data_IF_083792582225
#
_entry.id   IF_083792582225
#
_cell.length_a   1.000
_cell.length_b   1.000
_cell.length_c   1.000
_cell.angle_alpha   90.00
_cell.angle_beta   90.00
_cell.angle_gamma   90.00
#
_symmetry.space_group_name_H-M   'P 1'
#
loop_
_entity.id
_entity.type
_entity.pdbx_description
1 polymer ?
#
# COMPACT_ATOMS: atom_id res chain seq x y z
N UNK A 1 1.51 -4.71 -20.94
CA UNK A 1 1.85 -2.91 -21.02
C UNK A 1 1.81 -2.95 -19.42
N UNK A 2 3.54 -2.03 -19.85
CA UNK A 2 3.74 -1.51 -18.33
C UNK A 2 2.50 -0.68 -17.59
N UNK A 3 2.82 -0.06 -16.59
CA UNK A 3 1.70 0.50 -15.90
C UNK A 3 2.43 2.18 -16.18
N UNK A 4 3.50 2.64 -16.30
CA UNK A 4 4.00 3.37 -17.10
C UNK A 4 3.52 3.72 -17.87
N UNK A 5 3.72 3.08 -18.86
CA UNK A 5 2.78 3.01 -20.11
C UNK A 5 1.32 3.34 -20.01
N UNK A 6 0.79 2.84 -19.40
CA UNK A 6 -0.86 3.37 -19.72
C UNK A 6 -1.32 4.42 -18.65
N UNK A 7 -0.39 4.87 -17.64
CA UNK A 7 -0.54 6.05 -16.99
C UNK A 7 0.49 7.65 -17.85
N UNK A 8 1.51 7.10 -18.91
CA UNK A 8 1.80 8.02 -19.94
C UNK A 8 1.03 8.45 -21.05
N UNK A 9 -0.10 7.11 -21.75
CA UNK A 9 -0.75 7.34 -22.72
C UNK A 9 -2.25 8.45 -21.65
N UNK A 10 -2.84 7.94 -20.52
CA UNK A 10 -3.30 9.08 -20.15
C UNK A 10 -3.14 10.30 -19.71
N UNK A 11 -1.94 10.72 -19.73
CA UNK A 11 -1.46 12.30 -19.53
C UNK A 11 -1.60 12.83 -20.70
N UNK A 12 -0.86 12.01 -21.88
CA UNK A 12 -0.95 12.63 -23.26
C UNK A 12 -2.31 12.77 -23.81
N UNK A 13 -3.27 11.81 -23.32
CA UNK A 13 -4.83 12.03 -23.92
C UNK A 13 -5.38 13.92 -23.13
N UNK A 14 -4.72 13.76 -21.80
CA UNK A 14 -4.95 15.03 -21.12
C UNK A 14 -4.22 16.21 -21.95
N UNK A 15 -3.03 16.07 -22.25
CA UNK A 15 -2.62 17.04 -23.21
C UNK A 15 -3.18 17.33 -24.64
N UNK A 16 -3.08 16.24 -25.18
CA UNK A 16 -4.29 16.65 -26.07
C UNK A 16 -5.35 17.04 -26.03
N UNK A 17 -6.54 16.91 -25.28
CA UNK A 17 -7.28 17.35 -25.17
C UNK A 17 -7.36 19.12 -24.56
N UNK A 18 -6.17 19.65 -23.80
CA UNK A 18 -5.97 20.53 -23.27
C UNK A 18 -5.35 21.58 -24.97
N UNK A 19 -4.34 20.98 -25.64
CA UNK A 19 -3.91 21.14 -26.97
C UNK A 19 -4.89 21.88 -27.83
N UNK A 20 -6.36 20.56 -28.07
CA UNK A 20 -8.02 20.85 -28.74
C UNK A 20 -8.54 22.54 -27.93
N UNK A 21 -8.57 22.34 -26.79
CA UNK A 21 -9.07 23.34 -26.01
C UNK A 21 -8.38 24.71 -26.26
N UNK A 22 -7.22 24.66 -26.30
CA UNK A 22 -6.37 25.94 -26.73
C UNK A 22 -6.72 26.45 -28.30
N UNK A 23 -6.52 25.19 -29.19
CA UNK A 23 -6.56 25.62 -30.48
C UNK A 23 -7.86 26.46 -30.96
N UNK A 24 -8.60 25.99 -30.20
CA UNK A 24 -10.32 26.55 -29.92
C UNK A 24 -10.46 27.89 -29.87
N UNK A 25 -9.25 28.46 -28.61
CA UNK A 25 -9.63 29.42 -27.76
C UNK A 25 -8.84 30.34 -28.12
N UNK A 26 -7.64 30.27 -29.15
CA UNK A 26 -7.07 31.08 -30.22
C UNK A 26 -7.52 31.54 -30.85
N UNK A 27 -8.38 32.08 -31.39
CA UNK A 27 -8.81 32.71 -32.85
C UNK A 27 -7.81 33.70 -33.61
N UNK A 28 -6.88 34.07 -32.26
CA UNK A 28 -5.89 35.27 -33.53
C UNK A 28 -4.46 34.35 -33.04
N UNK A 29 -4.05 33.86 -32.37
CA UNK A 29 -2.60 33.50 -31.98
C UNK A 29 -1.76 33.51 -33.13
N UNK A 30 -0.42 33.57 -33.09
CA UNK A 30 0.65 33.71 -33.65
C UNK A 30 0.78 32.36 -35.04
N UNK A 31 0.98 32.53 -35.73
CA UNK A 31 1.65 31.40 -36.82
C UNK A 31 2.79 30.41 -36.01
N UNK A 32 3.76 30.78 -35.22
CA UNK A 32 4.45 29.93 -34.95
C UNK A 32 4.09 29.27 -33.38
N UNK A 33 3.04 30.10 -32.92
CA UNK A 33 2.66 28.71 -31.60
C UNK A 33 1.67 27.98 -32.57
N UNK A 34 0.83 28.24 -33.29
CA UNK A 34 -0.15 27.21 -33.83
C UNK A 34 0.58 25.92 -34.28
N UNK A 35 2.02 26.17 -35.27
CA UNK A 35 2.78 25.19 -35.89
C UNK A 35 3.46 24.57 -34.29
N UNK A 36 3.73 24.88 -33.22
CA UNK A 36 4.02 24.10 -32.36
C UNK A 36 3.26 23.33 -31.57
N UNK A 37 1.87 23.68 -31.46
CA UNK A 37 0.59 22.82 -30.76
C UNK A 37 0.38 21.85 -31.81
N UNK A 38 0.33 21.62 -33.40
CA UNK A 38 0.46 20.74 -34.48
C UNK A 38 1.21 20.19 -34.46
N UNK A 39 2.60 20.24 -34.02
CA UNK A 39 3.80 19.51 -34.03
C UNK A 39 3.70 18.40 -33.05
N UNK A 40 2.92 19.18 -31.59
CA UNK A 40 3.06 18.40 -30.52
C UNK A 40 1.80 17.25 -30.92
N UNK A 41 1.18 17.89 -31.09
CA UNK A 41 -0.11 16.75 -31.27
C UNK A 41 -0.03 15.85 -32.46
N UNK A 42 0.93 16.07 -33.28
CA UNK A 42 1.49 14.57 -34.56
C UNK A 42 1.99 14.09 -33.81
N UNK A 43 3.14 14.18 -33.08
CA UNK A 43 4.16 13.44 -32.12
C UNK A 43 2.91 12.40 -30.89
N UNK A 44 1.85 13.06 -30.46
CA UNK A 44 0.56 12.47 -29.53
C UNK A 44 0.16 11.34 -30.44
N UNK A 45 -0.24 11.90 -31.74
CA UNK A 45 -0.79 11.15 -32.74
C UNK A 45 -0.13 9.74 -32.72
N UNK A 46 1.32 9.94 -33.34
CA UNK A 46 2.04 8.89 -33.83
C UNK A 46 2.24 8.34 -32.45
N UNK A 47 2.58 8.02 -31.18
CA UNK A 47 2.83 7.73 -30.31
C UNK A 47 1.61 6.49 -29.73
N UNK A 48 0.25 7.28 -29.85
CA UNK A 48 -0.53 6.33 -30.16
C UNK A 48 -1.01 5.18 -31.09
N UNK A 49 -0.45 5.31 -32.55
CA UNK A 49 -0.76 4.68 -33.23
C UNK A 49 0.48 3.67 -32.82
N UNK A 50 1.92 3.62 -32.56
CA UNK A 50 2.48 2.82 -31.79
C UNK A 50 1.64 2.07 -30.86
N UNK A 51 1.01 2.25 -29.86
CA UNK A 51 0.55 1.78 -28.99
C UNK A 51 -0.81 0.77 -29.66
N UNK A 52 -0.89 1.32 -30.10
CA UNK A 52 -2.41 0.04 -30.95
C UNK A 52 -1.71 -0.58 -31.70
N UNK A 53 -0.62 -0.73 -32.16
CA UNK A 53 0.09 -1.42 -32.88
C UNK A 53 0.86 -2.31 -32.02
N UNK A 54 1.50 -2.45 -30.79
CA UNK A 54 2.12 -2.79 -29.91
C UNK A 54 1.04 -3.84 -29.55
N UNK A 55 -0.51 -3.21 -29.36
CA UNK A 55 -1.55 -3.90 -28.35
C UNK A 55 -2.15 -5.21 -29.86
N UNK A 56 -1.85 -4.36 -30.56
CA UNK A 56 -2.27 -5.74 -31.48
C UNK A 56 -0.89 -6.54 -32.19
N UNK A 57 0.31 -6.41 -31.94
CA UNK A 57 1.76 -7.34 -32.00
C UNK A 57 1.10 -8.56 -30.09
N UNK A 58 0.87 -7.62 -29.30
CA UNK A 58 0.81 -9.01 -28.00
C UNK A 58 0.03 -9.69 -28.28
N UNK A 59 -1.43 -9.23 -27.97
CA UNK A 59 -3.05 -9.46 -27.96
C UNK A 59 -2.93 -10.25 -29.11
N UNK A 60 -2.46 -10.51 -30.07
CA UNK A 60 -2.79 -11.11 -31.76
C UNK A 60 -3.51 -10.49 -32.45
N UNK A 61 -3.72 -10.60 -33.78
CA UNK A 61 -5.07 -9.77 -34.90
C UNK A 61 -6.06 -10.13 -34.69
N UNK A 62 -6.18 -11.18 -34.33
CA UNK A 62 -7.47 -12.02 -34.24
C UNK A 62 -8.37 -11.59 -32.99
N UNK A 63 -7.79 -11.49 -32.02
CA UNK A 63 -8.01 -11.77 -30.93
C UNK A 63 -8.35 -10.02 -30.21
N UNK A 64 -7.54 -9.15 -30.81
CA UNK A 64 -7.55 -7.75 -30.25
C UNK A 64 -8.93 -7.11 -31.12
N UNK A 65 -9.00 -7.46 -32.30
CA UNK A 65 -10.19 -7.16 -32.89
C UNK A 65 -11.50 -8.07 -33.40
N UNK A 66 -11.78 -8.72 -31.76
CA UNK A 66 -12.50 -9.77 -31.97
C UNK A 66 -13.79 -8.44 -30.53
N UNK A 67 -13.09 -7.26 -29.88
CA UNK A 67 -13.60 -6.54 -29.26
C UNK A 67 -13.87 -5.35 -30.01
N UNK A 68 -15.41 -4.97 -30.07
CA UNK A 68 -16.00 -3.69 -30.42
C UNK A 68 -15.21 -2.79 -30.20
N UNK A 69 -15.16 -2.53 -28.64
CA UNK A 69 -14.21 -1.62 -28.30
C UNK A 69 -12.95 -1.13 -28.91
N UNK A 70 -12.22 -1.81 -29.14
CA UNK A 70 -10.23 -2.27 -29.89
C UNK A 70 -10.81 -1.80 -30.94
N UNK A 71 -11.61 -2.12 -31.70
CA UNK A 71 -12.14 -2.01 -33.19
C UNK A 71 -12.20 -0.63 -33.11
N UNK A 72 -13.33 0.38 -32.61
CA UNK A 72 -13.26 1.74 -32.51
C UNK A 72 -12.09 2.66 -32.33
N UNK A 73 -11.28 2.24 -31.19
CA UNK A 73 -10.07 2.72 -30.88
C UNK A 73 -9.07 2.84 -32.00
N UNK A 74 -8.70 2.11 -32.63
CA UNK A 74 -8.19 1.46 -33.86
C UNK A 74 -8.64 2.26 -34.90
N UNK A 75 -10.03 2.54 -35.13
CA UNK A 75 -10.12 3.43 -36.34
C UNK A 75 -10.08 5.19 -35.60
N UNK A 76 -10.21 4.99 -34.50
CA UNK A 76 -9.88 6.37 -33.91
C UNK A 76 -8.85 7.28 -34.26
N UNK A 77 -7.61 6.25 -33.90
CA UNK A 77 -6.56 6.80 -33.66
C UNK A 77 -6.07 6.84 -35.43
N UNK A 78 -5.98 5.93 -36.33
CA UNK A 78 -5.83 6.72 -38.01
C UNK A 78 -6.96 7.36 -38.09
N UNK A 79 -7.97 7.51 -37.67
CA UNK A 79 -8.18 9.12 -38.25
C UNK A 79 -7.77 9.75 -37.98
N UNK A 80 -8.05 9.86 -36.66
CA UNK A 80 -6.81 11.09 -35.87
C UNK A 80 -6.04 11.81 -36.20
N UNK A 81 -5.11 10.43 -36.80
CA UNK A 81 -3.19 10.60 -37.28
C UNK A 81 -3.64 11.01 -39.03
N UNK A 82 -4.74 11.33 -39.17
CA UNK A 82 -4.93 11.66 -41.12
C UNK A 82 -5.31 12.86 -41.35
N UNK A 83 -6.24 13.29 -39.92
CA UNK A 83 -6.62 14.83 -39.99
C UNK A 83 -5.41 15.23 -39.25
N UNK A 84 -4.38 14.94 -37.87
CA UNK A 84 -3.05 15.82 -37.79
C UNK A 84 -2.44 15.93 -38.82
N UNK A 85 -2.17 14.76 -39.68
CA UNK A 85 -1.05 14.78 -40.83
C UNK A 85 -1.96 16.27 -41.96
N UNK A 86 -3.24 15.91 -42.05
CA UNK A 86 -3.41 16.50 -43.25
C UNK A 86 -3.52 18.46 -42.86
N UNK A 87 -3.36 18.35 -41.32
CA UNK A 87 -3.44 20.08 -41.22
C UNK A 87 -1.94 20.53 -41.40
N UNK A 88 -0.84 19.64 -40.73
CA UNK A 88 0.14 19.76 -40.77
C UNK A 88 0.71 19.86 -41.56
N UNK A 89 0.62 18.98 -42.58
CA UNK A 89 1.26 19.25 -44.51
C UNK A 89 0.40 20.35 -45.07
N UNK A 90 -0.66 20.79 -44.94
CA UNK A 90 -1.27 22.18 -45.73
C UNK A 90 -1.12 24.06 -44.92
N UNK A 91 -0.57 23.51 -43.39
CA UNK A 91 0.21 24.55 -43.33
C UNK A 91 1.40 24.89 -43.63
N UNK A 92 2.23 23.56 -43.78
CA UNK A 92 3.80 23.83 -44.09
C UNK A 92 3.09 23.88 -45.79
N UNK A 93 2.53 23.32 -46.69
CA UNK A 93 2.22 23.66 -47.87
C UNK A 93 1.99 25.04 -48.23
N UNK A 94 1.03 25.25 -47.54
CA UNK A 94 0.52 27.20 -47.43
C UNK A 94 -0.50 27.12 -48.59
N UNK A 95 -1.22 25.96 -48.58
CA UNK A 95 -2.29 25.36 -49.23
C UNK A 95 -4.00 25.89 -48.64
N UNK A 96 -4.59 26.36 -49.07
CA UNK A 96 -5.91 26.84 -48.64
C UNK A 96 -6.85 26.30 -48.87
N UNK A 97 -7.22 25.40 -47.13
CA UNK A 97 -8.61 24.42 -47.24
C UNK A 97 -9.39 25.44 -46.98
N UNK A 98 -10.99 24.65 -47.35
CA UNK A 98 -12.15 25.30 -47.35
C UNK A 98 -12.25 25.44 -46.09
N UNK A 99 -12.58 26.70 -45.58
CA UNK A 99 -12.93 26.80 -43.90
C UNK A 99 -13.67 25.90 -43.49
N UNK A 100 -14.96 25.90 -44.02
CA UNK A 100 -15.67 24.74 -43.62
C UNK A 100 -15.09 23.26 -43.49
N UNK A 101 -14.22 22.65 -44.06
CA UNK A 101 -13.38 21.25 -44.19
C UNK A 101 -12.50 21.48 -42.94
N UNK A 102 -11.99 22.69 -42.68
CA UNK A 102 -11.03 22.79 -41.67
C UNK A 102 -11.67 22.89 -40.04
N UNK A 103 -12.90 23.54 -40.11
CA UNK A 103 -13.88 23.45 -39.00
C UNK A 103 -14.43 22.26 -38.63
N UNK A 104 -14.59 21.48 -39.80
CA UNK A 104 -15.24 19.69 -40.07
C UNK A 104 -14.06 18.74 -39.18
N UNK A 105 -12.39 18.75 -39.70
CA UNK A 105 -11.83 18.37 -39.00
C UNK A 105 -11.38 18.85 -37.81
N UNK A 106 -11.33 19.53 -37.59
CA UNK A 106 -11.19 20.35 -35.78
C UNK A 106 -12.12 19.64 -35.46
N UNK A 107 -13.62 19.72 -35.30
CA UNK A 107 -14.85 18.77 -34.74
C UNK A 107 -14.45 17.27 -34.16
N UNK A 108 -13.43 16.79 -35.04
CA UNK A 108 -13.15 15.32 -35.08
C UNK A 108 -12.16 14.89 -34.12
N UNK A 109 -11.47 15.56 -33.65
CA UNK A 109 -10.52 15.82 -32.53
C UNK A 109 -11.48 15.25 -31.24
N UNK A 110 -12.61 16.06 -31.48
CA UNK A 110 -13.84 15.21 -30.25
C UNK A 110 -13.54 13.79 -30.02
N UNK A 111 -13.37 13.06 -30.99
CA UNK A 111 -13.32 11.27 -30.83
C UNK A 111 -12.19 10.99 -29.96
N UNK A 112 -11.18 11.88 -29.93
CA UNK A 112 -10.05 11.66 -28.62
C UNK A 112 -10.96 11.38 -27.20
N UNK A 113 -11.71 11.66 -27.14
CA UNK A 113 -12.66 11.79 -25.56
C UNK A 113 -13.46 10.19 -25.56
N UNK A 114 -13.65 9.53 -26.70
CA UNK A 114 -13.82 8.53 -26.80
C UNK A 114 -12.75 7.19 -26.20
N UNK A 115 -11.34 7.55 -26.71
CA UNK A 115 -10.67 6.93 -25.88
C UNK A 115 -10.73 7.19 -23.83
N UNK A 116 -10.94 8.70 -23.44
CA UNK A 116 -11.28 8.43 -22.47
C UNK A 116 -12.26 7.56 -21.88
N UNK A 117 -13.33 7.61 -22.71
CA UNK A 117 -14.63 6.58 -22.33
C UNK A 117 -14.07 5.17 -21.99
N UNK A 118 -13.14 4.44 -23.26
CA UNK A 118 -12.15 3.31 -23.26
C UNK A 118 -11.03 3.18 -21.90
N UNK A 119 -10.47 4.26 -21.50
CA UNK A 119 -10.21 4.47 -20.47
C UNK A 119 -10.44 3.81 -19.27
N UNK A 120 -11.46 4.21 -18.94
CA UNK A 120 -12.70 4.45 -18.24
C UNK A 120 -13.53 3.03 -18.06
N UNK A 121 -13.51 2.93 -19.30
CA UNK A 121 -14.19 0.71 -19.33
C UNK A 121 -12.42 0.06 -19.05
N UNK A 122 -11.69 0.13 -19.00
CA UNK A 122 -10.83 -0.60 -18.30
C UNK A 122 -10.36 -0.26 -16.94
N UNK A 123 -10.88 0.53 -16.22
CA UNK A 123 -11.14 0.82 -14.93
C UNK A 123 -10.32 -0.32 -13.68
N UNK A 124 -11.49 -1.48 -13.95
CA UNK A 124 -11.48 -2.69 -12.87
C UNK A 124 -9.41 -3.24 -13.24
N UNK A 125 -8.92 -2.89 -14.22
CA UNK A 125 -7.89 -3.44 -14.78
C UNK A 125 -6.36 -2.34 -13.87
N UNK A 126 -7.02 -1.23 -14.15
CA UNK A 126 -6.04 0.16 -14.00
C UNK A 126 -6.01 0.00 -11.70
N UNK A 127 -7.45 -0.75 -11.50
CA UNK A 127 -7.41 -0.78 -9.60
C UNK A 127 -6.65 -2.18 -9.63
N UNK A 128 -6.49 -3.42 -10.40
CA UNK A 128 -5.79 -4.76 -10.13
C UNK A 128 -4.36 -4.41 -10.13
N UNK A 129 -3.74 -3.64 -10.87
CA UNK A 129 -2.65 -3.16 -10.96
C UNK A 129 -2.15 -1.95 -9.89
N UNK A 130 -3.08 -1.25 -9.31
CA UNK A 130 -2.51 0.24 -8.27
C UNK A 130 -2.59 -1.28 -7.05
N UNK A 131 -3.64 -2.02 -6.94
CA UNK A 131 -3.25 -3.43 -5.70
C UNK A 131 -2.34 -3.69 -5.82
N UNK A 132 -1.66 -4.16 -6.88
CA UNK A 132 -0.35 -5.11 -6.98
C UNK A 132 0.65 -3.82 -6.44
N UNK A 133 0.87 -2.71 -7.03
CA UNK A 133 1.45 -1.41 -6.58
C UNK A 133 1.81 -1.61 -5.29
N UNK A 134 0.72 -1.52 -4.43
CA UNK A 134 0.50 -1.20 -3.14
C UNK A 134 0.92 -2.10 -2.33
N UNK A 135 1.27 -3.79 -2.74
CA UNK A 135 1.42 -5.00 -2.20
C UNK A 135 2.69 -5.37 -2.20
N UNK A 136 3.60 -4.71 -3.62
CA UNK A 136 5.05 -4.85 -3.66
C UNK A 136 5.32 -6.50 -3.57
N UNK A 137 6.00 -6.89 -2.89
CA UNK A 137 6.69 -8.67 -2.94
C UNK A 137 6.10 -9.23 -1.81
N UNK A 138 4.48 -8.97 -1.45
CA UNK A 138 3.73 -9.66 -0.49
C UNK A 138 3.20 -10.51 -1.19
N UNK A 139 2.71 -11.83 -1.04
CA UNK A 139 2.47 -12.97 -0.99
C UNK A 139 1.04 -12.89 -1.15
N UNK A 140 0.07 -12.70 -2.94
CA UNK A 140 -1.39 -12.45 -2.77
C UNK A 140 -1.84 -13.28 -2.66
N UNK A 141 -2.91 -13.93 -2.75
CA UNK A 141 -4.24 -14.96 -3.00
C UNK A 141 -4.89 -14.80 -4.02
N UNK A 142 -4.16 -15.37 -5.39
CA UNK A 142 -4.55 -15.32 -6.65
C UNK A 142 -5.70 -16.77 -7.22
N UNK A 143 -6.17 -16.85 -6.42
CA UNK A 143 -7.08 -18.54 -6.99
C UNK A 143 -8.69 -18.17 -6.70
N UNK A 144 -9.59 -18.90 -7.19
CA UNK A 144 -11.09 -19.39 -7.14
C UNK A 144 -11.50 -17.92 -7.47
N UNK A 145 -11.00 -16.62 -8.70
CA UNK A 145 -11.66 -15.74 -8.80
C UNK A 145 -11.69 -14.47 -7.76
N UNK A 146 -10.31 -14.54 -6.61
CA UNK A 146 -9.72 -13.87 -5.68
C UNK A 146 -8.55 -13.40 -6.04
N UNK A 147 -8.46 -11.85 -6.45
CA UNK A 147 -6.88 -11.30 -6.26
C UNK A 147 -7.04 -10.21 -4.77
N UNK A 148 -6.63 -10.88 -3.33
CA UNK A 148 -7.02 -10.24 -2.29
C UNK A 148 -5.10 -10.19 -2.03
N UNK A 149 -4.59 -9.12 -1.27
CA UNK A 149 -3.41 -9.04 -0.31
C UNK A 149 -3.98 -9.96 0.81
N UNK A 150 -3.57 -11.01 1.09
CA UNK A 150 -4.21 -12.12 2.00
C UNK A 150 -3.16 -13.30 1.74
N UNK A 151 -2.91 -13.93 3.04
CA UNK A 151 -1.81 -14.86 3.16
C UNK A 151 -2.15 -15.82 4.30
N UNK A 152 -2.35 -17.10 3.58
CA UNK A 152 -2.54 -18.12 5.28
C UNK A 152 -0.99 -18.31 5.48
N UNK A 153 -0.82 -17.76 6.59
CA UNK A 153 0.45 -17.93 7.31
C UNK A 153 0.72 -19.90 7.32
N UNK A 154 -0.83 -20.11 8.08
CA UNK A 154 -1.44 -21.21 8.23
C UNK A 154 -2.46 -21.69 7.29
N UNK A 155 -2.95 -22.97 7.78
CA UNK A 155 -4.22 -23.83 7.10
C UNK A 155 -5.50 -22.46 7.87
N UNK A 156 -5.06 -22.60 9.28
CA UNK A 156 -6.23 -21.82 10.12
C UNK A 156 -5.83 -20.46 10.30
N UNK A 157 -4.46 -19.91 9.96
CA UNK A 157 -3.87 -18.87 10.12
C UNK A 157 -4.00 -17.63 9.26
N UNK A 158 -4.65 -16.45 8.91
CA UNK A 158 -5.26 -15.80 7.70
C UNK A 158 -3.81 -14.40 8.51
N UNK A 159 -3.46 -13.54 7.31
CA UNK A 159 -2.59 -12.33 7.47
C UNK A 159 -2.90 -11.81 5.95
N UNK A 160 -3.76 -10.72 6.43
CA UNK A 160 -3.99 -9.67 4.90
C UNK A 160 -3.79 -7.88 5.41
N UNK A 161 -3.63 -7.61 4.23
CA UNK A 161 -4.06 -5.95 4.58
C UNK A 161 -5.04 -5.32 4.57
N UNK A 162 -5.46 -4.20 4.95
CA UNK A 162 -6.64 -3.36 5.69
C UNK A 162 -7.85 -4.10 4.62
N UNK A 163 -9.00 -4.16 4.87
CA UNK A 163 -10.23 -4.32 4.44
C UNK A 163 -10.97 -2.89 4.05
N UNK A 164 -10.96 -2.38 2.81
CA UNK A 164 -11.25 -0.78 2.54
C UNK A 164 -12.67 -0.54 2.12
N UNK A 165 -13.00 0.72 2.46
CA UNK A 165 -13.81 1.35 1.43
C UNK A 165 -13.78 1.97 0.68
N UNK A 166 -14.77 2.82 -0.21
CA UNK A 166 -14.69 3.91 -0.92
C UNK A 166 -13.41 4.03 -1.63
N UNK A 167 -12.53 5.31 -1.84
CA UNK A 167 -11.36 5.64 -2.98
C UNK A 167 -10.09 4.25 -2.33
N UNK A 168 -10.37 4.17 -1.19
CA UNK A 168 -9.42 3.35 -0.85
C UNK A 168 -9.05 2.20 -0.91
N UNK A 169 -10.41 1.81 -1.62
CA UNK A 169 -10.73 0.60 -2.05
C UNK A 169 -9.75 0.20 -3.80
N UNK A 170 -9.57 1.54 -4.25
CA UNK A 170 -8.77 1.39 -5.37
C UNK A 170 -7.32 0.49 -5.12
N UNK A 171 -6.96 0.96 -4.33
CA UNK A 171 -5.41 0.71 -3.94
C UNK A 171 -5.20 -0.24 -3.00
N UNK A 172 -6.28 -0.86 -2.42
CA UNK A 172 -6.60 -1.99 -1.05
C UNK A 172 -7.51 -2.60 -0.90
N UNK A 173 -7.34 -3.66 -0.53
CA UNK A 173 -8.36 -5.15 -0.17
C UNK A 173 -9.85 -4.71 -0.39
N UNK A 174 -10.78 -4.56 -1.31
CA UNK A 174 -12.49 -4.07 -1.13
C UNK A 174 -12.77 -4.91 -0.68
N UNK A 175 -13.18 -3.87 0.97
CA UNK A 175 -14.32 -5.31 1.88
C UNK A 175 -14.60 -6.22 1.70
N UNK A 176 -15.68 -5.28 0.64
CA UNK A 176 -17.24 -6.81 -0.17
C UNK A 176 -16.23 -7.84 -0.65
N UNK A 177 -14.88 -8.05 -1.18
CA UNK A 177 -14.61 -8.92 -1.75
C UNK A 177 -13.41 -9.62 -0.78
N UNK A 178 -13.59 -9.24 0.59
CA UNK A 178 -12.72 -9.81 2.14
C UNK A 178 -13.83 -10.41 2.26
N UNK A 179 -14.88 -9.84 2.37
CA UNK A 179 -16.44 -10.63 3.26
C UNK A 179 -16.88 -11.60 2.28
N UNK A 180 -16.69 -11.66 1.22
CA UNK A 180 -16.87 -12.80 0.29
C UNK A 180 -16.39 -14.04 0.24
N UNK A 181 -14.77 -13.43 0.19
CA UNK A 181 -13.82 -14.60 0.50
C UNK A 181 -13.62 -15.10 1.88
N UNK A 182 -14.01 -14.67 2.75
CA UNK A 182 -14.28 -15.51 3.99
C UNK A 182 -15.51 -16.10 4.19
N UNK A 183 -16.70 -15.62 3.59
CA UNK A 183 -18.26 -16.35 3.54
C UNK A 183 -17.89 -17.72 2.77
N UNK A 184 -17.14 -17.48 1.73
CA UNK A 184 -17.32 -18.31 0.52
C UNK A 184 -16.51 -19.97 1.29
N UNK A 185 -15.22 -18.87 1.78
CA UNK A 185 -14.32 -19.88 2.05
C UNK A 185 -14.14 -20.53 3.58
N UNK A 186 -15.12 -20.16 5.08
CA UNK A 186 -15.17 -20.50 5.89
C UNK A 186 -16.47 -19.86 6.53
N UNK A 187 -17.64 -20.22 5.77
CA UNK A 187 -19.12 -19.17 6.33
C UNK A 187 -18.91 -19.92 8.20
N UNK A 188 -18.95 -19.11 8.24
CA UNK A 188 -19.80 -19.16 10.29
C UNK A 188 -18.60 -19.52 10.90
N UNK A 189 -17.06 -20.27 10.39
CA UNK A 189 -15.82 -20.45 10.79
C UNK A 189 -14.94 -19.25 10.59
N UNK A 190 -14.74 -18.11 10.48
CA UNK A 190 -14.14 -17.21 10.65
C UNK A 190 -14.66 -16.43 11.90
N UNK A 191 -13.40 -15.21 12.63
CA UNK A 191 -13.22 -14.16 13.14
C UNK A 191 -11.78 -12.88 12.51
N UNK A 192 -12.43 -11.96 12.56
CA UNK A 192 -11.26 -10.95 12.18
C UNK A 192 -10.42 -10.22 13.38
N UNK A 193 -9.38 -9.94 13.36
CA UNK A 193 -8.16 -8.95 14.25
C UNK A 193 -7.89 -7.86 13.57
N UNK A 194 -8.86 -6.40 13.97
CA UNK A 194 -8.44 -5.24 13.57
C UNK A 194 -6.72 -4.58 14.23
N UNK A 195 -6.30 -4.98 14.14
CA UNK A 195 -4.88 -4.25 14.88
C UNK A 195 -4.91 -2.74 14.48
N UNK A 196 -5.83 -2.08 14.04
CA UNK A 196 -5.11 -0.38 13.77
C UNK A 196 -6.16 0.27 14.89
N UNK A 197 -5.40 0.94 15.85
CA UNK A 197 -5.75 2.00 16.40
C UNK A 197 -6.29 3.26 15.74
N UNK A 198 -6.06 3.34 14.33
CA UNK A 198 -6.06 5.05 13.43
C UNK A 198 -7.33 4.43 12.58
N UNK A 199 -7.97 3.60 12.46
CA UNK A 199 -8.78 2.92 11.61
C UNK A 199 -9.89 2.16 11.95
N UNK A 200 -11.02 1.90 11.85
CA UNK A 200 -12.00 1.05 12.06
C UNK A 200 -12.77 0.72 10.47
N UNK A 201 -13.88 0.19 10.38
CA UNK A 201 -14.88 0.24 9.16
C UNK A 201 -16.49 -0.73 10.05
N UNK A 202 -17.47 -0.45 9.38
CA UNK A 202 -18.48 -1.18 9.70
C UNK A 202 -17.82 -2.75 9.74
N UNK A 203 -18.61 -3.49 11.53
CA UNK A 203 -18.35 -4.54 11.84
C UNK A 203 -19.41 -5.60 10.90
N UNK A 204 -20.63 -4.77 10.79
CA UNK A 204 -21.22 -5.61 9.83
C UNK A 204 -21.33 -6.33 8.28
N UNK A 205 -19.67 -5.99 7.87
CA UNK A 205 -19.47 -6.76 6.53
C UNK A 205 -19.05 -8.25 7.22
N UNK A 206 -18.85 -8.40 8.59
CA UNK A 206 -18.16 -9.69 8.70
C UNK A 206 -18.91 -10.28 9.62
N UNK A 207 -20.07 -9.69 9.88
CA UNK A 207 -21.42 -10.56 10.67
C UNK A 207 -20.88 -10.40 11.88
N UNK A 208 -20.63 -8.84 12.69
CA UNK A 208 -20.08 -8.56 13.73
C UNK A 208 -18.73 -9.85 14.45
N UNK A 209 -17.98 -10.40 13.69
CA UNK A 209 -17.18 -11.14 14.04
C UNK A 209 -15.92 -10.49 14.10
N UNK A 210 -15.93 -9.19 14.65
CA UNK A 210 -14.65 -8.43 14.73
C UNK A 210 -14.12 -8.00 15.74
N UNK A 211 -13.04 -8.24 16.29
CA UNK A 211 -12.11 -7.88 17.54
C UNK A 211 -11.10 -6.88 17.10
N UNK A 212 -11.38 -5.84 18.25
CA UNK A 212 -10.00 -4.78 17.90
C UNK A 212 -8.70 -5.10 18.73
N UNK A 213 -7.57 -5.00 18.44
CA UNK A 213 -6.45 -4.41 19.36
C UNK A 213 -6.10 -3.39 18.70
N UNK A 214 -5.90 -2.15 19.53
CA UNK A 214 -5.94 -1.11 19.51
C UNK A 214 -3.82 -0.57 19.29
N UNK A 215 -3.36 -1.00 17.97
CA UNK A 215 -1.82 -0.60 17.93
C UNK A 215 -1.59 0.15 16.87
N UNK A 216 -0.77 1.12 17.35
CA UNK A 216 -0.06 2.46 16.42
C UNK A 216 0.40 1.75 15.60
N UNK A 217 0.73 2.52 14.48
CA UNK A 217 1.56 2.16 12.86
C UNK A 217 2.97 1.99 13.87
N UNK A 218 3.71 1.44 13.59
CA UNK A 218 5.17 0.69 13.59
C UNK A 218 5.03 0.62 15.24
N UNK A 219 4.59 0.63 15.79
CA UNK A 219 4.47 0.04 17.34
C UNK A 219 3.80 -0.77 17.94
N UNK A 220 3.78 -1.03 18.77
CA UNK A 220 3.42 -2.44 19.61
C UNK A 220 2.86 -2.36 20.33
N UNK A 221 1.46 -3.80 20.97
CA UNK A 221 0.68 -3.66 21.91
C UNK A 221 1.30 -3.56 23.40
N UNK A 222 -0.07 -3.66 24.62
CA UNK A 222 0.57 -3.60 25.46
C UNK A 222 0.95 -5.45 26.00
N UNK A 223 1.78 -5.90 26.91
CA UNK A 223 1.62 -7.32 27.08
C UNK A 223 0.13 -7.41 27.78
N UNK A 224 -0.58 -6.89 28.39
CA UNK A 224 -1.64 -7.14 28.97
C UNK A 224 -2.78 -7.18 27.33
N UNK A 225 -2.35 -6.77 26.13
CA UNK A 225 -3.78 -6.78 25.31
C UNK A 225 -3.13 -7.75 24.11
N UNK A 226 -1.76 -8.66 24.52
CA UNK A 226 -1.67 -9.57 23.87
C UNK A 226 -2.07 -10.80 24.76
N UNK A 227 -1.66 -10.87 26.32
CA UNK A 227 -2.97 -11.72 26.58
C UNK A 227 -4.07 -12.30 26.78
N UNK A 228 -4.47 -10.79 26.53
CA UNK A 228 -6.40 -10.69 25.80
C UNK A 228 -6.42 -11.43 24.64
N UNK A 229 -5.93 -11.32 23.59
CA UNK A 229 -5.89 -11.58 22.08
C UNK A 229 -5.60 -12.82 21.98
N UNK A 230 -4.64 -13.51 22.73
CA UNK A 230 -4.42 -14.88 22.76
C UNK A 230 -5.37 -15.91 23.34
N UNK A 231 -6.04 -14.93 24.60
CA UNK A 231 -7.37 -15.65 25.42
C UNK A 231 -8.61 -15.79 24.45
N UNK A 232 -8.84 -14.66 23.52
CA UNK A 232 -10.23 -14.72 22.84
C UNK A 232 -9.71 -15.94 21.60
N UNK A 233 -8.58 -15.83 20.84
CA UNK A 233 -7.97 -16.77 19.82
C UNK A 233 -7.89 -18.04 20.85
N UNK A 234 -7.75 -18.28 21.84
CA UNK A 234 -8.06 -19.90 22.15
C UNK A 234 -9.41 -20.35 22.10
N UNK A 235 -9.96 -19.59 22.94
CA UNK A 235 -11.33 -19.65 22.97
C UNK A 235 -12.11 -19.86 21.63
N UNK A 236 -11.71 -18.98 20.73
CA UNK A 236 -12.31 -18.94 19.43
C UNK A 236 -11.77 -20.76 18.41
N UNK A 237 -10.45 -20.97 18.51
CA UNK A 237 -10.12 -21.53 17.79
C UNK A 237 -10.58 -22.89 18.37
N UNK A 238 -10.60 -23.26 19.83
CA UNK A 238 -11.00 -24.29 20.42
C UNK A 238 -12.74 -24.75 20.50
N UNK A 239 -13.58 -23.78 20.18
CA UNK A 239 -14.66 -24.04 19.83
C UNK A 239 -15.05 -24.80 18.60
N UNK A 240 -14.11 -24.55 17.99
CA UNK A 240 -14.71 -25.53 16.39
C UNK A 240 -13.44 -26.00 15.93
N UNK A 241 -12.83 -26.94 15.23
CA UNK A 241 -11.73 -27.53 14.51
C UNK A 241 -11.84 -26.87 12.82
N UNK A 242 -12.59 -26.28 12.35
CA UNK A 242 -12.64 -25.73 11.44
C UNK A 242 -12.49 -23.92 11.36
N UNK A 243 -12.43 -23.39 12.90
CA UNK A 243 -12.60 -22.14 12.93
C UNK A 243 -11.12 -21.51 12.59
N UNK A 244 -10.78 -20.33 11.68
CA UNK A 244 -9.78 -19.84 11.04
C UNK A 244 -9.93 -18.05 12.41
N UNK A 245 -9.00 -17.78 11.75
CA UNK A 245 -8.33 -16.23 12.21
C UNK A 245 -8.23 -15.64 11.51
N UNK A 246 -8.48 -14.32 10.84
CA UNK A 246 -7.87 -13.72 10.02
C UNK A 246 -7.46 -11.98 10.56
N UNK A 247 -6.26 -11.86 10.67
CA UNK A 247 -5.76 -10.93 11.29
C UNK A 247 -5.24 -9.85 10.34
N UNK A 248 -5.19 -8.66 10.52
CA UNK A 248 -4.92 -7.33 9.88
C UNK A 248 -4.89 -6.33 10.33
N UNK A 249 -3.29 -5.20 9.89
CA UNK A 249 -3.56 -4.40 10.48
C UNK A 249 -3.57 -2.97 8.72
N UNK A 250 -2.75 -1.97 9.05
CA UNK A 250 -2.52 -0.95 7.58
C UNK A 250 -2.52 -2.13 6.34
N UNK A 251 -0.91 -2.62 6.40
CA UNK A 251 -0.15 -3.39 5.77
C UNK A 251 -0.04 -4.65 5.18
N UNK A 252 -0.55 -5.43 6.60
CA UNK A 252 -0.38 -6.42 6.58
C UNK A 252 1.06 -7.25 7.06
N UNK A 253 1.98 -6.48 7.42
CA UNK A 253 3.50 -6.60 8.04
C UNK A 253 3.37 -6.43 9.47
N UNK A 254 3.92 -5.49 9.89
CA UNK A 254 4.86 -5.09 11.70
C UNK A 254 3.99 -6.19 12.06
N UNK A 255 2.74 -4.69 12.43
CA UNK A 255 1.61 -5.40 13.97
C UNK A 255 1.20 -7.02 13.54
N UNK A 256 0.91 -6.66 12.28
CA UNK A 256 0.04 -8.30 11.68
C UNK A 256 1.46 -9.57 12.03
N UNK A 257 2.19 -9.32 11.91
CA UNK A 257 3.56 -10.71 12.44
C UNK A 257 3.70 -10.52 13.71
N UNK A 258 3.39 -9.51 14.35
CA UNK A 258 3.44 -9.26 15.99
C UNK A 258 2.40 -10.44 16.25
N UNK A 259 0.89 -10.31 16.37
CA UNK A 259 0.25 -11.31 16.75
C UNK A 259 -0.17 -11.92 16.31
N UNK A 260 0.08 -12.29 14.95
CA UNK A 260 0.75 -13.66 14.31
C UNK A 260 1.88 -14.11 14.59
N UNK A 261 2.69 -14.42 15.10
CA UNK A 261 3.90 -15.11 16.07
C UNK A 261 3.61 -15.25 17.53
N UNK A 262 2.69 -14.03 17.98
CA UNK A 262 2.32 -14.25 19.23
C UNK A 262 1.12 -15.23 19.53
N UNK A 263 0.33 -15.49 18.45
CA UNK A 263 -0.40 -16.95 18.31
C UNK A 263 0.26 -18.08 18.10
N UNK A 264 1.14 -18.23 16.98
CA UNK A 264 1.89 -19.73 16.33
C UNK A 264 2.83 -19.78 18.13
N UNK A 265 3.45 -18.84 18.85
CA UNK A 265 4.25 -19.42 20.25
C UNK A 265 3.12 -20.02 21.07
N UNK A 266 1.71 -19.06 21.55
CA UNK A 266 0.53 -19.20 22.26
C UNK A 266 0.43 -20.71 21.96
N UNK A 267 -0.31 -21.06 20.86
CA UNK A 267 -0.51 -22.35 20.55
C UNK A 267 0.28 -23.73 20.16
N UNK A 268 1.54 -23.52 20.87
CA UNK A 268 2.95 -24.50 20.46
C UNK A 268 3.16 -25.01 19.24
N UNK A 269 2.83 -23.98 18.09
CA UNK A 269 3.00 -24.58 16.59
C UNK A 269 4.63 -24.10 16.78
N UNK A 270 5.11 -22.95 17.45
CA UNK A 270 6.52 -22.64 17.49
C UNK A 270 7.10 -22.86 19.11
N UNK A 271 8.28 -23.39 19.06
CA UNK A 271 8.55 -22.89 20.95
C UNK A 271 9.30 -21.81 20.79
N UNK A 272 10.16 -21.37 19.52
CA UNK A 272 10.91 -20.11 19.61
C UNK A 272 10.30 -18.41 18.60
N UNK A 273 10.82 -17.95 19.56
CA UNK A 273 10.20 -16.56 19.06
C UNK A 273 10.76 -16.25 18.01
N UNK A 274 12.16 -16.02 17.68
CA UNK A 274 12.92 -16.18 16.72
C UNK A 274 11.90 -16.63 15.20
N UNK A 275 11.82 -18.22 15.41
CA UNK A 275 11.97 -19.19 14.67
C UNK A 275 10.16 -18.64 13.99
N UNK A 276 9.30 -18.59 14.80
CA UNK A 276 7.87 -18.01 14.32
C UNK A 276 8.53 -16.30 13.11
N UNK A 277 9.05 -15.63 13.82
CA UNK A 277 9.27 -14.56 13.13
C UNK A 277 10.33 -14.88 11.72
N UNK A 278 11.14 -15.40 11.39
CA UNK A 278 11.49 -15.64 10.57
C UNK A 278 10.14 -16.64 9.57
N UNK A 279 9.62 -17.72 9.90
CA UNK A 279 8.59 -18.17 9.50
C UNK A 279 7.38 -17.30 8.80
N UNK A 280 7.09 -16.44 9.50
CA UNK A 280 6.21 -15.30 9.16
C UNK A 280 6.36 -14.76 7.62
N UNK A 281 7.87 -14.05 8.27
CA UNK A 281 8.30 -13.43 7.09
C UNK A 281 8.74 -14.03 5.50
N UNK A 282 8.82 -15.45 5.70
CA UNK A 282 8.90 -16.30 4.55
C UNK A 282 7.47 -16.49 3.82
N UNK A 283 6.47 -16.76 4.94
CA UNK A 283 5.11 -16.92 4.44
C UNK A 283 4.75 -15.62 3.82
N UNK A 284 4.86 -14.69 4.17
CA UNK A 284 4.56 -13.36 3.94
C UNK A 284 5.18 -12.86 2.46
N UNK A 285 6.47 -12.96 2.55
CA UNK A 285 7.04 -12.75 1.60
C UNK A 285 7.23 -13.65 0.00
N UNK A 286 7.23 -13.34 -0.69
CA UNK A 286 7.41 -13.57 -2.38
C UNK A 286 8.44 -13.46 -3.41
N UNK A 287 9.59 -14.27 -2.41
CA UNK A 287 10.98 -14.11 -2.86
C UNK A 287 11.25 -14.08 -4.27
N UNK A 288 10.06 -14.61 -5.40
CA UNK A 288 10.23 -14.61 -6.56
C UNK A 288 9.91 -13.15 -6.90
N UNK A 289 9.26 -12.40 -6.52
CA UNK A 289 9.06 -11.18 -7.07
C UNK A 289 10.05 -9.88 -6.65
N UNK A 290 10.43 -9.90 -5.82
CA UNK A 290 12.11 -9.32 -5.20
C UNK A 290 12.91 -9.72 -3.82
N UNK A 291 13.77 -9.47 -3.36
CA UNK A 291 14.52 -9.52 -2.08
C UNK A 291 14.13 -8.85 -1.09
N UNK A 292 12.98 -8.11 -0.68
CA UNK A 292 12.76 -7.40 0.20
C UNK A 292 11.92 -7.91 1.31
N UNK A 293 12.62 -7.91 2.39
CA UNK A 293 11.77 -8.63 3.49
C UNK A 293 10.10 -7.96 3.78
N UNK A 294 9.21 -8.58 3.89
CA UNK A 294 8.25 -8.24 4.38
C UNK A 294 7.32 -8.53 5.56
N UNK A 295 8.34 -9.33 6.36
CA UNK A 295 7.86 -9.78 7.64
C UNK A 295 7.77 -8.59 9.22
N UNK A 296 8.06 -9.24 10.42
CA UNK A 296 7.96 -7.98 11.37
C UNK A 296 9.15 -6.82 11.25
N UNK A 297 8.63 -6.10 11.24
CA UNK A 297 9.69 -4.74 10.56
C UNK A 297 10.50 -4.30 11.96
N UNK A 298 9.89 -3.85 12.97
CA UNK A 298 10.92 -3.26 14.17
C UNK A 298 11.40 -4.05 14.89
N UNK A 299 12.33 -3.94 15.91
CA UNK A 299 13.04 -4.78 17.20
C UNK A 299 12.42 -5.08 18.13
N UNK A 300 11.63 -3.36 18.61
CA UNK A 300 10.61 -3.40 19.35
C UNK A 300 9.51 -4.72 19.10
N UNK A 301 9.05 -4.96 18.00
CA UNK A 301 7.71 -6.09 17.60
C UNK A 301 8.23 -7.13 17.73
N UNK A 302 9.59 -7.45 17.54
CA UNK A 302 10.20 -8.67 17.59
C UNK A 302 10.57 -8.85 18.69
N UNK A 303 10.84 -7.88 19.84
CA UNK A 303 10.89 -8.35 20.84
C UNK A 303 9.71 -8.27 21.65
N UNK A 304 8.83 -7.54 21.58
CA UNK A 304 7.23 -8.21 22.05
C UNK A 304 6.98 -9.54 21.99
N UNK A 305 7.55 -10.49 20.81
CA UNK A 305 7.29 -11.39 20.68
C UNK A 305 7.93 -12.34 21.64
N UNK A 306 9.52 -12.31 22.08
CA UNK A 306 10.15 -12.87 22.73
C UNK A 306 9.26 -12.66 24.26
N UNK A 307 9.22 -11.46 24.67
CA UNK A 307 8.69 -11.31 25.92
C UNK A 307 7.37 -11.75 26.32
N UNK A 308 6.44 -12.49 24.85
CA UNK A 308 4.96 -13.38 25.27
C UNK A 308 5.70 -14.93 25.51
N UNK A 309 6.61 -15.29 24.61
CA UNK A 309 7.24 -16.69 24.93
C UNK A 309 7.97 -16.55 26.19
N UNK A 310 8.40 -15.35 26.65
CA UNK A 310 8.69 -15.47 28.38
C UNK A 310 7.27 -15.72 28.96
N UNK A 311 6.76 -15.07 29.03
CA UNK A 311 4.91 -15.05 29.62
C UNK A 311 4.14 -16.47 29.50
N UNK A 312 4.66 -16.99 28.61
CA UNK A 312 3.85 -18.06 27.95
C UNK A 312 4.74 -19.33 29.20
N UNK A 313 5.79 -19.10 28.80
CA UNK A 313 6.94 -20.29 29.51
C UNK A 313 7.60 -20.21 30.75
N UNK A 314 7.47 -18.84 31.47
CA UNK A 314 7.62 -18.67 32.63
C UNK A 314 6.88 -18.47 33.82
N UNK A 315 5.88 -17.24 33.35
CA UNK A 315 4.49 -16.85 34.11
C UNK A 315 3.05 -17.76 33.52
N UNK A 316 3.15 -18.20 33.11
CA UNK A 316 2.19 -19.31 32.59
C UNK A 316 1.10 -18.46 31.86
N UNK A 317 1.13 -17.71 31.17
CA UNK A 317 0.41 -16.92 30.51
C UNK A 317 0.19 -15.46 31.31
N UNK A 318 0.27 -15.09 32.17
CA UNK A 318 0.28 -14.10 33.27
C UNK A 318 1.51 -13.20 32.87
N UNK A 319 0.82 -11.95 33.44
CA UNK A 319 1.90 -10.89 33.77
C UNK A 319 3.06 -11.30 35.04
N UNK A 320 4.16 -10.61 34.44
CA UNK A 320 5.22 -11.04 35.12
C UNK A 320 4.83 -9.52 36.57
N UNK A 321 5.65 -9.87 37.42
CA UNK A 321 5.67 -8.56 38.61
C UNK A 321 5.63 -7.54 38.42
N UNK A 322 4.68 -6.53 38.56
CA UNK A 322 5.33 -5.11 38.37
C UNK A 322 6.49 -4.30 39.16
N UNK A 323 7.13 -3.87 38.20
CA UNK A 323 7.93 -3.09 39.17
C UNK A 323 8.18 -1.92 38.50
N UNK A 324 8.53 -0.95 39.71
CA UNK A 324 8.37 0.37 39.42
C UNK A 324 10.02 0.69 39.25
N UNK A 325 10.59 1.75 37.92
CA UNK A 325 11.65 1.74 38.02
C UNK A 325 11.76 3.57 37.88
N UNK A 326 13.18 4.20 37.97
CA UNK A 326 13.66 5.34 37.55
C UNK A 326 14.61 5.35 36.91
N UNK A 327 14.44 5.85 35.63
CA UNK A 327 15.82 6.28 34.85
C UNK A 327 16.63 7.17 35.47
N UNK A 328 17.88 6.54 35.53
CA UNK A 328 18.95 7.30 36.32
C UNK A 328 19.85 7.95 35.40
N UNK A 329 20.03 7.34 34.39
CA UNK A 329 20.88 8.11 32.97
C UNK A 329 20.88 7.23 31.87
N UNK A 330 21.28 7.53 30.60
CA UNK A 330 21.25 7.19 29.42
C UNK A 330 22.46 7.22 28.83
N UNK A 331 23.34 5.99 28.08
CA UNK A 331 24.51 6.06 27.89
C UNK A 331 24.26 5.57 26.37
N UNK A 332 25.38 6.70 25.38
CA UNK A 332 24.88 6.17 24.24
C UNK A 332 26.76 5.76 23.58
N UNK A 333 26.76 4.80 23.00
CA UNK A 333 28.18 4.05 22.79
C UNK A 333 28.38 4.22 21.09
N UNK A 334 29.35 4.92 20.62
CA UNK A 334 29.71 4.76 19.33
C UNK A 334 28.62 5.59 18.26
N UNK A 335 28.70 6.92 18.93
CA UNK A 335 28.42 7.73 18.07
C UNK A 335 29.06 7.87 16.76
N UNK A 336 28.26 7.76 15.67
CA UNK A 336 29.33 8.11 14.44
C UNK A 336 29.79 9.30 14.09
N UNK A 337 31.05 9.21 13.98
CA UNK A 337 31.97 10.35 13.88
C UNK A 337 32.80 10.26 15.04
N UNK A 338 32.50 9.35 16.34
CA UNK A 338 33.26 9.98 17.58
C UNK A 338 34.15 8.47 17.98
N UNK A 339 35.60 8.42 18.44
CA UNK A 339 36.30 7.21 19.40
C UNK A 339 35.81 6.75 20.48
N UNK A 340 34.78 7.89 21.62
CA UNK A 340 34.56 7.90 22.44
C UNK A 340 33.05 7.74 22.96
N UNK A 341 32.70 7.18 23.90
CA UNK A 341 31.36 6.88 24.19
C UNK A 341 31.06 8.69 24.87
N UNK A 342 29.95 8.83 24.53
CA UNK A 342 29.54 10.03 24.97
C UNK A 342 27.90 9.88 26.04
N UNK A 343 28.45 9.83 27.32
CA UNK A 343 27.54 10.11 28.24
C UNK A 343 26.50 11.29 28.21
N UNK A 344 25.35 11.24 27.72
CA UNK A 344 24.54 11.84 28.65
C UNK A 344 23.74 12.24 29.51
N UNK A 345 24.16 12.79 30.52
CA UNK A 345 23.39 13.01 31.72
C UNK A 345 22.17 13.85 31.77
N UNK A 346 21.00 13.28 31.81
CA UNK A 346 19.59 14.26 31.67
C UNK A 346 18.89 14.29 33.21
N UNK A 347 19.43 15.07 33.76
CA UNK A 347 19.19 15.35 35.06
C UNK A 347 17.51 15.93 34.55
N UNK A 348 16.72 15.06 34.40
CA UNK A 348 15.21 15.14 34.54
C UNK A 348 14.30 15.72 35.86
N UNK A 349 14.40 17.37 35.92
CA UNK A 349 13.74 17.97 36.46
C UNK A 349 12.71 17.76 36.61
N UNK A 350 11.44 16.68 36.36
CA UNK A 350 10.05 16.57 36.67
C UNK A 350 9.68 15.18 36.89
N UNK A 351 8.71 14.86 37.91
CA UNK A 351 8.36 13.12 37.93
C UNK A 351 7.75 12.69 36.52
N UNK A 352 7.98 11.64 35.69
CA UNK A 352 7.59 11.11 35.15
C UNK A 352 7.06 9.64 36.60
N UNK A 353 5.94 9.77 36.96
CA UNK A 353 5.32 8.46 37.34
C UNK A 353 5.06 7.32 36.42
N UNK A 354 5.37 6.76 36.39
CA UNK A 354 5.96 5.43 35.59
C UNK A 354 4.26 4.73 36.48
N UNK A 355 3.44 4.85 35.90
CA UNK A 355 2.23 4.22 36.57
C UNK A 355 1.83 3.29 35.10
N UNK A 356 1.93 1.44 35.93
CA UNK A 356 1.42 0.97 34.78
C UNK A 356 0.14 0.06 34.43
N UNK A 357 -0.49 1.23 34.01
CA UNK A 357 -2.23 1.40 33.65
C UNK A 357 -2.17 2.23 32.19
N UNK A 358 -1.89 1.32 31.58
CA UNK A 358 -2.61 1.68 29.70
C UNK A 358 -1.43 2.33 29.14
N UNK A 359 -1.08 1.97 28.18
CA UNK A 359 -0.21 2.45 26.38
C UNK A 359 1.56 3.09 26.98
N UNK A 360 2.06 2.77 26.71
CA UNK A 360 3.34 3.47 26.54
C UNK A 360 4.46 3.60 25.28
N UNK A 361 4.17 3.37 24.12
CA UNK A 361 4.91 3.95 22.63
C UNK A 361 6.12 4.70 23.70
N UNK A 362 7.06 4.88 23.21
CA UNK A 362 8.26 5.50 24.04
C UNK A 362 8.41 7.03 22.95
N UNK A 363 7.06 7.66 22.99
CA UNK A 363 7.08 8.75 22.25
C UNK A 363 7.14 9.98 22.77
N UNK A 364 7.30 10.01 24.97
CA UNK A 364 7.53 10.98 25.18
C UNK A 364 8.32 12.06 25.82
N UNK A 365 9.55 11.69 24.55
CA UNK A 365 10.58 12.60 24.64
C UNK A 365 10.97 14.04 24.03
N UNK A 366 10.33 14.09 23.44
CA UNK A 366 10.68 14.94 21.68
C UNK A 366 9.64 16.10 21.44
N UNK A 367 8.61 16.49 22.88
CA UNK A 367 8.27 17.76 22.56
C UNK A 367 8.43 18.92 23.14
N UNK A 368 9.58 18.73 24.18
CA UNK A 368 10.74 19.66 24.83
C UNK A 368 12.19 20.41 24.21
N UNK A 369 11.97 19.28 22.84
CA UNK A 369 13.51 19.88 21.94
C UNK A 369 13.31 20.91 20.86
N UNK A 370 12.17 21.37 20.67
CA UNK A 370 11.69 22.65 19.48
C UNK A 370 12.71 23.81 19.67
N UNK A 371 13.50 24.34 20.61
CA UNK A 371 14.45 25.31 20.63
C UNK A 371 16.08 25.28 21.38
N UNK A 372 16.46 23.94 20.55
CA UNK A 372 17.92 24.02 20.62
C UNK A 372 19.01 24.20 19.26
N UNK A 373 19.75 24.74 19.29
CA UNK A 373 20.64 24.97 18.35
C UNK A 373 21.15 23.63 17.36
N UNK A 374 21.65 24.26 15.97
CA UNK A 374 22.03 23.26 14.99
C UNK A 374 22.61 21.63 14.96
N UNK A 375 23.31 21.48 16.17
CA UNK A 375 24.36 21.04 16.98
C UNK A 375 23.30 19.74 17.35
N UNK A 376 21.88 20.49 18.42
CA UNK A 376 21.33 19.07 18.74
C UNK A 376 19.95 18.48 18.21
N UNK A 377 20.01 19.36 16.93
CA UNK A 377 18.84 18.77 16.29
C UNK A 377 19.90 17.41 15.26
N UNK A 378 20.98 17.55 15.18
CA UNK A 378 21.65 16.15 14.61
C UNK A 378 21.85 14.98 15.23
N UNK A 379 21.90 15.21 17.00
CA UNK A 379 21.70 14.59 18.20
C UNK A 379 20.17 13.90 18.10
N UNK A 380 19.65 14.81 18.08
CA UNK A 380 17.94 14.09 18.02
C UNK A 380 17.50 13.64 16.86
N UNK A 381 18.37 13.68 15.49
CA UNK A 381 17.77 12.64 14.32
C UNK A 381 18.10 11.47 14.93
N UNK A 382 19.66 11.49 15.28
CA UNK A 382 20.33 9.76 15.63
C UNK A 382 19.76 9.34 16.80
N UNK A 383 18.68 10.03 17.86
CA UNK A 383 18.27 9.52 18.79
C UNK A 383 17.19 8.70 18.23
N UNK A 384 16.42 9.49 17.20
CA UNK A 384 15.12 9.37 16.78
C UNK A 384 14.89 7.34 15.84
N UNK A 385 16.47 7.73 15.22
CA UNK A 385 16.85 6.24 14.46
C UNK A 385 17.60 5.32 15.66
N UNK A 386 18.26 5.36 16.22
CA UNK A 386 18.91 4.40 17.23
C UNK A 386 17.76 4.16 18.10
N UNK A 387 17.08 4.77 18.49
CA UNK A 387 15.98 3.88 19.93
C UNK A 387 15.23 2.93 18.61
N UNK A 388 14.51 3.37 17.52
CA UNK A 388 13.41 2.55 16.47
C UNK A 388 14.40 0.97 16.59
N UNK A 389 15.78 1.40 16.54
CA UNK A 389 16.54 0.05 16.49
C UNK A 389 17.40 -0.55 17.40
N UNK A 390 17.15 -0.43 18.41
CA UNK A 390 18.00 -0.66 19.67
C UNK A 390 17.65 -2.09 20.20
N UNK A 391 18.31 -3.18 19.65
CA UNK A 391 18.07 -3.96 20.97
C UNK A 391 18.45 -4.01 22.26
N UNK A 392 17.11 -3.61 23.33
CA UNK A 392 17.71 -3.60 24.69
C UNK A 392 18.20 -4.32 25.17
N UNK A 393 19.03 -5.21 25.18
CA UNK A 393 19.62 -6.28 26.08
C UNK A 393 19.60 -5.81 27.94
#
# INVERSE_FOLDING_TARGET
MSFGFRVFGLVLIIVDIILVIVDFSLSNGSHDVRRAMESVSLVISFFFLIDVLLRVYVEGFKVYFSSILNIIDACIVVVTLVVTMIYAFTDLSGASLIPRVVTFLRSLRILILVRVFRLASQKKELEKVTRRMVSENKRRYQKDGFDLDLTYVTERVIAMSFPSSGKQALYRNPIREVARFLDTKHLDHYKVFNLCSEKGYDPKFFHYRVERVMIDDHNVPSLQDMLWYTACVREWMAADSSNVIAIHCKGGKGRTGTMVCTWLIDSDQFESAQESLDYFGERRTDKSMSSKFQGVETPSQSRYVGYYEIMKNQYNRQLPPQKSLKIKSFRIHSIAGKTQPVIINISLIKLINVYMRNIFDFFCIFRFFQNASHAHRSCIYLIKNTVKNCNIK
#
